data_IF_345794223242
#
_entry.id   IF_345794223242
#
_cell.length_a   1.000
_cell.length_b   1.000
_cell.length_c   1.000
_cell.angle_alpha   90.00
_cell.angle_beta   90.00
_cell.angle_gamma   90.00
#
_symmetry.space_group_name_H-M   'P 1'
#
loop_
_entity.id
_entity.type
_entity.pdbx_description
1 polymer ?
#
# COMPACT_ATOMS: atom_id res chain seq x y z
N UNK A 1 -30.79 -22.33 4.93
CA UNK A 1 -29.84 -21.04 5.00
C UNK A 1 -29.12 -21.12 6.70
N UNK A 2 -27.72 -21.22 6.47
CA UNK A 2 -27.57 -21.24 7.89
C UNK A 2 -27.39 -19.68 8.27
N UNK A 3 -27.22 -19.09 9.59
CA UNK A 3 -26.96 -17.46 9.67
C UNK A 3 -25.70 -17.47 10.14
N UNK A 4 -24.91 -16.28 9.29
CA UNK A 4 -23.75 -16.34 9.13
C UNK A 4 -23.49 -15.85 10.67
N UNK A 5 -22.50 -15.73 11.20
CA UNK A 5 -22.35 -14.82 12.74
C UNK A 5 -21.49 -13.60 12.34
N UNK A 6 -21.36 -12.42 13.23
CA UNK A 6 -21.24 -11.10 13.21
C UNK A 6 -19.31 -11.17 13.43
N UNK A 7 -18.62 -11.11 12.20
CA UNK A 7 -17.33 -10.77 12.25
C UNK A 7 -16.74 -9.86 14.03
N UNK A 8 -16.77 -10.59 14.69
CA UNK A 8 -16.09 -9.87 15.53
C UNK A 8 -15.66 -9.01 15.56
N UNK A 9 -15.49 -7.70 15.75
CA UNK A 9 -15.22 -6.24 15.75
C UNK A 9 -13.58 -6.78 16.88
N UNK A 10 -12.38 -7.12 16.85
CA UNK A 10 -11.40 -7.35 17.61
C UNK A 10 -11.20 -6.37 17.82
N UNK A 11 -11.05 -5.70 18.99
CA UNK A 11 -10.63 -4.63 19.81
C UNK A 11 -9.57 -3.68 19.44
N UNK A 12 -9.52 -2.75 19.05
CA UNK A 12 -7.90 -2.19 18.84
C UNK A 12 -8.60 -1.41 20.28
N UNK A 13 -6.76 -1.75 20.81
CA UNK A 13 -6.32 -0.96 22.16
C UNK A 13 -5.46 -0.36 21.46
N UNK A 14 -5.41 0.94 22.35
CA UNK A 14 -4.30 2.10 21.58
C UNK A 14 -4.44 3.10 20.82
N UNK A 15 -5.34 3.89 20.49
CA UNK A 15 -4.67 5.29 20.49
C UNK A 15 -4.60 6.10 19.13
N UNK A 16 -4.88 4.96 18.29
CA UNK A 16 -5.33 5.59 16.30
C UNK A 16 -6.74 5.52 16.11
N UNK A 17 -7.10 6.75 15.29
CA UNK A 17 -8.15 6.86 14.69
C UNK A 17 -7.76 5.68 13.53
N UNK A 18 -8.02 4.87 13.04
CA UNK A 18 -7.19 3.46 12.58
C UNK A 18 -7.26 3.92 11.33
N UNK A 19 -6.09 3.65 10.91
CA UNK A 19 -6.10 4.20 9.13
C UNK A 19 -7.38 3.52 8.81
N UNK A 20 -8.36 4.02 7.59
CA UNK A 20 -9.41 3.09 6.86
C UNK A 20 -8.43 1.41 6.22
N UNK A 21 -8.76 -0.04 6.39
CA UNK A 21 -8.42 -1.25 5.66
C UNK A 21 -7.56 -0.88 4.04
N UNK A 22 -6.97 -1.13 4.05
CA UNK A 22 -6.04 -0.92 2.59
C UNK A 22 -6.82 -0.93 1.31
N UNK A 23 -7.68 -1.77 1.34
CA UNK A 23 -9.03 -1.99 0.23
C UNK A 23 -9.61 -0.70 0.41
N UNK A 24 -9.84 -0.51 1.43
CA UNK A 24 -11.23 0.59 1.43
C UNK A 24 -10.44 1.85 1.23
N UNK A 25 -9.06 1.85 1.73
CA UNK A 25 -8.42 3.34 0.94
C UNK A 25 -8.31 2.96 -0.60
N UNK A 26 -7.98 2.13 -0.93
CA UNK A 26 -8.00 1.63 -2.62
C UNK A 26 -9.30 1.94 -3.18
N UNK A 27 -10.33 1.53 -2.52
CA UNK A 27 -11.92 2.10 -3.10
C UNK A 27 -12.67 3.21 -3.33
N UNK A 28 -11.92 4.29 -2.11
CA UNK A 28 -12.32 5.48 -1.45
C UNK A 28 -12.62 6.01 -3.70
N UNK A 29 -13.88 6.67 -3.12
CA UNK A 29 -14.02 7.77 -4.35
C UNK A 29 -13.58 9.03 -4.67
N UNK A 30 -13.01 9.57 -5.56
CA UNK A 30 -12.00 10.46 -5.75
C UNK A 30 -10.52 10.58 -5.35
N UNK A 31 -10.55 9.03 -4.88
CA UNK A 31 -8.73 8.51 -5.18
C UNK A 31 -7.18 9.31 -4.03
N UNK A 32 -8.33 9.82 -2.89
CA UNK A 32 -7.09 10.79 -2.07
C UNK A 32 -6.37 9.27 -1.16
N UNK A 33 -7.58 8.54 -0.85
CA UNK A 33 -6.72 6.87 -0.29
C UNK A 33 -5.76 6.28 -1.14
N UNK A 34 -5.55 6.34 -2.63
CA UNK A 34 -4.86 5.87 -3.47
C UNK A 34 -3.70 6.79 -3.83
N UNK A 35 -3.90 8.24 -3.73
CA UNK A 35 -2.61 9.28 -3.11
C UNK A 35 -1.86 9.03 -1.91
N UNK A 36 -2.42 8.98 -0.85
CA UNK A 36 -1.84 8.28 0.27
C UNK A 36 -1.07 7.36 0.50
N UNK A 37 -1.69 6.06 -0.54
CA UNK A 37 -1.06 4.66 -0.86
C UNK A 37 0.46 4.93 -1.36
N UNK A 38 -0.15 6.01 -2.54
CA UNK A 38 1.36 6.11 -3.13
C UNK A 38 2.33 6.81 -3.02
N UNK A 39 1.95 7.74 -1.96
CA UNK A 39 2.69 8.52 -1.07
C UNK A 39 3.33 7.88 -0.03
N UNK A 40 3.20 6.75 0.44
CA UNK A 40 3.67 6.12 1.43
C UNK A 40 4.47 5.13 0.38
N UNK A 41 4.07 4.54 -0.52
CA UNK A 41 4.91 3.60 -1.24
C UNK A 41 6.51 4.55 -1.74
N UNK A 42 6.07 5.94 -1.95
CA UNK A 42 7.07 6.68 -2.69
C UNK A 42 8.34 6.64 -1.15
N UNK A 43 7.73 6.94 -0.10
CA UNK A 43 8.59 7.13 0.94
C UNK A 43 9.55 5.98 1.17
N UNK A 44 8.68 4.79 1.26
CA UNK A 44 9.48 3.48 1.23
C UNK A 44 10.82 3.25 0.54
N UNK A 45 10.00 3.61 -1.49
CA UNK A 45 10.87 3.08 -2.43
C UNK A 45 12.27 4.24 -1.96
N UNK A 46 12.10 5.48 -1.28
CA UNK A 46 13.11 6.19 -1.20
C UNK A 46 13.78 5.91 0.08
N UNK A 47 13.71 5.58 1.27
CA UNK A 47 14.07 4.84 2.05
C UNK A 47 15.28 3.35 1.88
N UNK A 48 14.74 2.46 1.25
CA UNK A 48 14.90 1.29 0.63
C UNK A 48 16.37 1.60 -0.39
N UNK A 49 16.17 2.12 -1.36
CA UNK A 49 17.12 2.67 -2.10
C UNK A 49 18.10 3.71 -1.70
N UNK A 50 18.04 4.56 -0.14
CA UNK A 50 18.90 4.80 -0.09
C UNK A 50 19.87 3.79 1.26
N UNK A 51 18.70 3.06 1.51
CA UNK A 51 19.62 1.52 2.12
C UNK A 51 20.67 1.10 1.42
N UNK A 52 20.32 1.26 0.15
CA UNK A 52 21.11 0.18 -1.03
C UNK A 52 22.47 0.72 -1.84
N UNK A 53 22.21 1.98 -1.27
CA UNK A 53 23.76 2.33 -1.24
C UNK A 53 24.72 2.09 -0.20
N UNK A 54 24.25 1.59 0.92
CA UNK A 54 25.23 1.40 2.02
C UNK A 54 25.35 -0.24 2.30
N UNK A 55 24.49 -1.04 1.47
CA UNK A 55 24.02 -2.29 1.39
C UNK A 55 25.34 -3.07 1.25
N UNK A 56 25.45 -4.26 1.95
CA UNK A 56 26.65 -4.83 1.86
C UNK A 56 26.06 -6.02 0.61
N UNK A 57 27.40 -6.69 -0.11
CA UNK A 57 26.74 -7.53 -1.08
C UNK A 57 25.59 -8.22 -1.66
N UNK A 58 26.24 -8.88 -0.04
CA UNK A 58 25.29 -10.23 0.42
C UNK A 58 23.69 -9.71 0.19
N UNK A 59 23.08 -8.93 0.65
CA UNK A 59 21.71 -8.56 0.65
C UNK A 59 21.32 -7.57 -0.65
N UNK A 60 22.41 -6.78 -1.49
CA UNK A 60 22.10 -5.78 -2.05
C UNK A 60 20.95 -6.31 -3.40
N UNK A 61 20.58 -8.26 -3.53
CA UNK A 61 20.06 -8.50 -4.58
C UNK A 61 18.51 -8.41 -3.83
N UNK A 62 18.27 -8.99 -2.82
CA UNK A 62 17.64 -8.90 -2.15
C UNK A 62 16.89 -7.31 -1.90
N UNK A 63 17.45 -6.34 -1.62
CA UNK A 63 17.11 -5.41 -1.18
C UNK A 63 17.07 -4.68 -2.72
N UNK A 64 17.53 -4.74 -3.92
CA UNK A 64 17.23 -4.53 -5.16
C UNK A 64 15.75 -5.07 -5.83
N UNK A 65 15.21 -6.17 -5.20
CA UNK A 65 13.60 -6.61 -5.83
C UNK A 65 12.76 -6.38 -4.90
N UNK A 66 13.41 -5.83 -3.30
CA UNK A 66 12.39 -4.81 -3.01
C UNK A 66 11.88 -3.84 -3.58
N UNK A 67 12.83 -3.01 -3.51
CA UNK A 67 12.62 -1.17 -4.45
C UNK A 67 11.87 -1.93 -5.61
N UNK A 68 12.04 -3.30 -6.41
CA UNK A 68 11.45 -3.27 -7.75
C UNK A 68 10.18 -3.54 -7.75
N UNK A 69 9.70 -4.55 -6.10
CA UNK A 69 8.50 -4.68 -5.86
C UNK A 69 7.32 -3.43 -5.07
N UNK A 70 7.91 -2.61 -4.92
CA UNK A 70 7.32 -1.18 -4.21
C UNK A 70 7.24 -0.64 -5.32
N UNK A 71 8.00 -0.57 -5.99
CA UNK A 71 7.43 0.79 -7.52
C UNK A 71 6.47 -0.01 -8.38
N UNK A 72 6.66 -1.72 -8.54
CA UNK A 72 5.39 -2.52 -9.54
C UNK A 72 4.25 -2.08 -8.52
N UNK A 73 4.20 -2.22 -6.86
CA UNK A 73 2.87 -1.74 -6.21
C UNK A 73 2.38 -0.48 -6.63
N UNK A 74 3.49 0.55 -6.83
CA UNK A 74 2.91 2.07 -6.83
C UNK A 74 2.33 2.28 -7.84
N UNK A 75 2.81 1.70 -8.76
CA UNK A 75 2.10 1.52 -10.63
C UNK A 75 0.95 1.01 -10.73
N UNK A 76 0.73 0.00 -10.18
CA UNK A 76 -0.66 -0.53 -9.59
C UNK A 76 -1.36 0.46 -9.18
N UNK A 77 -1.32 0.66 -8.14
CA UNK A 77 -2.35 1.89 -7.50
C UNK A 77 -2.55 3.11 -8.32
N UNK A 78 -1.24 3.43 -8.83
CA UNK A 78 -1.28 4.84 -9.81
C UNK A 78 -2.60 4.63 -11.16
N UNK A 79 -2.23 3.29 -11.67
CA UNK A 79 -3.14 3.04 -12.87
C UNK A 79 -4.52 2.47 -12.20
N UNK A 80 -4.94 2.27 -11.45
CA UNK A 80 -6.08 2.04 -10.43
C UNK A 80 -7.00 3.14 -10.80
N UNK A 81 -6.62 4.12 -10.47
CA UNK A 81 -7.35 5.77 -11.03
C UNK A 81 -7.78 5.67 -12.36
N UNK A 82 -6.53 5.51 -13.73
CA UNK A 82 -7.07 5.18 -14.99
C UNK A 82 -7.90 4.38 -15.07
N UNK A 83 -8.41 3.34 -14.70
CA UNK A 83 -9.69 2.34 -15.40
C UNK A 83 -11.00 2.44 -14.32
N UNK A 84 -11.05 3.13 -13.33
CA UNK A 84 -11.67 3.83 -12.75
C UNK A 84 -12.58 5.54 -14.03
N UNK A 85 -11.45 6.38 -14.14
CA UNK A 85 -11.63 6.94 -14.97
C UNK A 85 -12.01 6.65 -16.30
N UNK A 86 -11.94 5.44 -16.99
CA UNK A 86 -12.11 5.10 -18.20
C UNK A 86 -13.32 4.77 -18.56
N UNK A 87 -14.37 4.66 -17.40
CA UNK A 87 -15.82 4.07 -17.61
C UNK A 87 -17.17 5.20 -18.06
N UNK A 88 -16.31 6.11 -18.43
CA UNK A 88 -17.12 6.88 -19.65
C UNK A 88 -17.54 6.78 -21.16
#
# INVERSE_FOLDING_TARGET
MLPMPPRNASKSTFGACADLPLEAQLAETGGAGREIIATRLSAEIGRMSGALVTASPTVKHELTLLVECLRAARQVVERGASFINARD
#
